data_IF_149530024697
#
_entry.id   IF_149530024697
#
_cell.length_a   1.000
_cell.length_b   1.000
_cell.length_c   1.000
_cell.angle_alpha   90.00
_cell.angle_beta   90.00
_cell.angle_gamma   90.00
#
_symmetry.space_group_name_H-M   'P 1'
#
loop_
_entity.id
_entity.type
_entity.pdbx_description
1 polymer ?
#
# COMPACT_ATOMS: atom_id res chain seq x y z
N UNK A 1 -6.88 18.08 14.84
CA UNK A 1 -7.56 18.41 15.79
C UNK A 1 -7.29 16.50 16.74
N UNK A 2 -7.09 15.69 15.66
CA UNK A 2 -6.57 14.30 16.62
C UNK A 2 -5.19 13.89 15.81
N UNK A 3 -4.01 14.57 15.31
CA UNK A 3 -3.01 14.29 15.41
C UNK A 3 -2.68 13.25 14.08
N UNK A 4 -3.64 13.23 13.19
CA UNK A 4 -3.59 12.08 12.18
C UNK A 4 -2.87 13.18 10.59
N UNK A 5 -2.13 12.14 9.77
CA UNK A 5 -1.50 13.07 8.78
C UNK A 5 -3.11 12.78 7.53
N UNK A 6 -3.20 12.80 6.15
CA UNK A 6 -3.66 12.73 5.12
C UNK A 6 -3.24 12.22 4.24
N UNK A 7 -3.05 10.82 3.24
CA UNK A 7 -2.37 10.65 2.26
C UNK A 7 -3.38 10.69 1.01
N UNK A 8 -2.79 11.20 0.31
CA UNK A 8 -3.56 11.42 -1.45
C UNK A 8 -3.70 10.40 -2.32
N UNK A 9 -4.57 9.40 -2.57
CA UNK A 9 -4.65 8.60 -3.80
C UNK A 9 -5.61 8.82 -4.87
N UNK A 10 -5.06 10.12 -5.65
CA UNK A 10 -5.85 10.36 -6.71
C UNK A 10 -6.38 9.83 -7.83
N UNK A 11 -7.24 9.70 -8.28
CA UNK A 11 -8.07 8.91 -9.24
C UNK A 11 -7.17 9.82 -10.98
N UNK A 12 -6.56 8.61 -11.23
CA UNK A 12 -6.56 8.64 -12.84
C UNK A 12 -7.04 7.68 -13.81
N UNK A 13 -8.35 7.47 -13.30
CA UNK A 13 -9.44 6.53 -13.75
C UNK A 13 -11.20 7.06 -13.81
N UNK A 14 -11.71 6.43 -14.14
CA UNK A 14 -13.31 6.30 -13.50
C UNK A 14 -13.55 8.09 -14.53
N UNK A 15 -13.09 8.42 -15.31
CA UNK A 15 -13.35 9.73 -15.66
C UNK A 15 -13.41 9.83 -16.81
N UNK A 16 -14.15 10.74 -17.76
CA UNK A 16 -14.36 11.10 -19.01
C UNK A 16 -13.37 11.33 -20.31
N UNK A 17 -12.22 11.89 -19.58
CA UNK A 17 -10.70 11.99 -20.75
C UNK A 17 -9.82 10.22 -20.36
N UNK A 18 -10.86 9.44 -19.41
CA UNK A 18 -10.01 7.92 -19.85
C UNK A 18 -10.64 8.20 -21.57
N UNK A 19 -9.32 7.83 -22.21
CA UNK A 19 -9.61 7.55 -23.95
C UNK A 19 -9.34 5.79 -24.23
N UNK A 20 -10.11 4.95 -24.50
CA UNK A 20 -9.79 3.75 -24.62
C UNK A 20 -9.12 3.35 -24.25
N UNK A 21 -8.95 2.85 -22.63
CA UNK A 21 -9.35 3.21 -21.74
C UNK A 21 -7.40 3.21 -21.22
N UNK A 22 -6.69 4.77 -21.80
CA UNK A 22 -5.74 5.12 -21.57
C UNK A 22 -6.15 6.33 -20.89
N UNK A 23 -4.92 7.02 -19.86
CA UNK A 23 -4.55 8.20 -19.54
C UNK A 23 -3.17 8.35 -19.68
N UNK A 24 -2.44 7.94 -19.01
CA UNK A 24 -0.84 9.11 -18.79
C UNK A 24 -0.07 8.39 -19.67
N UNK A 25 -0.55 6.97 -20.51
CA UNK A 25 -0.28 6.33 -22.08
C UNK A 25 -0.67 6.17 -23.29
N UNK A 26 -2.10 7.54 -23.10
CA UNK A 26 -2.37 7.64 -24.08
C UNK A 26 -1.52 8.27 -25.58
N UNK A 27 -1.68 7.60 -26.62
CA UNK A 27 -1.52 8.02 -28.08
C UNK A 27 -1.39 9.92 -28.17
N UNK A 28 -2.80 9.91 -27.59
CA UNK A 28 -3.72 11.42 -27.79
C UNK A 28 -3.01 12.15 -26.86
N UNK A 29 -2.05 13.56 -27.35
CA UNK A 29 -1.63 14.23 -26.63
C UNK A 29 -2.66 15.07 -25.30
N UNK A 30 -3.51 15.36 -25.74
CA UNK A 30 -4.61 16.30 -25.10
C UNK A 30 -5.19 15.21 -24.41
N UNK A 31 -5.48 14.01 -24.31
CA UNK A 31 -5.41 13.25 -23.29
C UNK A 31 -4.32 13.14 -21.81
N UNK A 32 -3.32 13.02 -22.53
CA UNK A 32 -2.09 13.40 -21.76
C UNK A 32 -1.56 14.48 -21.40
N UNK A 33 -2.01 15.45 -21.21
CA UNK A 33 -1.86 16.85 -21.17
C UNK A 33 -2.93 17.12 -20.24
N UNK A 34 -4.01 16.65 -19.91
CA UNK A 34 -5.07 16.61 -19.67
C UNK A 34 -4.65 15.76 -18.10
N UNK A 35 -4.65 14.72 -18.18
CA UNK A 35 -4.41 13.92 -16.74
C UNK A 35 -2.44 14.35 -15.98
N UNK A 36 -1.59 15.07 -17.17
CA UNK A 36 -0.29 15.53 -16.39
C UNK A 36 -1.30 16.83 -15.65
N UNK A 37 -1.60 17.37 -16.15
CA UNK A 37 -1.91 18.98 -15.10
C UNK A 37 -3.03 18.35 -13.95
N UNK A 38 -3.73 17.41 -14.50
CA UNK A 38 -4.54 16.81 -12.95
C UNK A 38 -3.59 16.03 -11.97
N UNK A 39 -2.45 15.71 -12.23
CA UNK A 39 -1.04 14.73 -11.68
C UNK A 39 -0.72 16.15 -10.83
N UNK A 40 -0.27 17.09 -11.51
CA UNK A 40 0.21 18.36 -11.13
C UNK A 40 -0.22 19.24 -9.92
N UNK A 41 -1.50 19.16 -9.91
CA UNK A 41 -2.64 19.73 -9.40
C UNK A 41 -2.88 18.73 -8.07
N UNK A 42 -2.49 17.81 -8.08
CA UNK A 42 -2.77 16.27 -6.98
C UNK A 42 -1.83 16.72 -6.24
N UNK A 43 -0.14 17.06 -6.73
CA UNK A 43 1.43 17.27 -6.03
C UNK A 43 0.91 18.68 -4.78
N UNK A 44 0.42 20.13 -5.45
CA UNK A 44 -0.25 21.16 -4.70
C UNK A 44 -1.07 20.84 -3.45
N UNK A 45 -2.19 19.98 -4.13
CA UNK A 45 -3.03 19.76 -2.74
C UNK A 45 -2.23 18.43 -2.21
N UNK A 46 -1.50 17.58 -2.12
CA UNK A 46 -0.67 16.84 -0.99
C UNK A 46 0.17 17.88 -0.15
N UNK A 47 0.89 18.78 -1.06
CA UNK A 47 1.59 20.26 -0.24
C UNK A 47 0.83 20.37 1.19
N UNK A 48 -0.53 21.00 0.32
CA UNK A 48 -1.64 21.33 1.17
C UNK A 48 -1.82 20.76 2.33
N UNK A 49 -2.30 19.49 2.31
CA UNK A 49 -2.66 18.42 3.16
C UNK A 49 -1.21 18.27 4.38
N UNK A 50 0.20 18.23 3.78
CA UNK A 50 0.89 18.12 4.90
C UNK A 50 1.34 19.62 5.07
N UNK A 51 1.08 20.31 4.66
CA UNK A 51 1.50 21.84 5.52
C UNK A 51 0.31 21.83 6.63
N UNK A 52 -1.12 21.65 6.35
CA UNK A 52 -2.38 21.72 7.32
C UNK A 52 -2.33 21.00 8.57
N UNK A 53 -1.46 19.65 7.84
CA UNK A 53 -1.44 18.74 9.48
C UNK A 53 -0.39 18.39 9.84
N UNK A 54 0.69 19.15 9.60
CA UNK A 54 2.03 18.98 10.14
C UNK A 54 2.78 17.81 9.88
N UNK A 55 2.56 16.78 8.68
CA UNK A 55 2.70 15.22 8.69
C UNK A 55 2.60 15.30 7.07
N UNK A 56 4.05 14.39 6.34
CA UNK A 56 3.92 13.89 5.02
C UNK A 56 2.82 13.88 4.66
N UNK A 57 2.60 13.93 3.43
CA UNK A 57 1.67 13.05 2.62
C UNK A 57 1.72 12.26 1.77
N UNK A 58 1.87 10.99 1.58
CA UNK A 58 1.59 10.42 0.32
C UNK A 58 0.89 10.14 -0.64
N UNK A 59 1.60 10.70 -2.07
CA UNK A 59 0.75 11.05 -3.36
C UNK A 59 0.73 9.89 -4.16
N UNK A 60 -0.01 8.72 -4.54
CA UNK A 60 0.01 7.66 -5.45
C UNK A 60 -0.06 8.10 -6.29
N UNK A 61 0.92 7.48 -7.44
CA UNK A 61 0.19 8.04 -8.61
C UNK A 61 0.23 6.02 -9.69
N UNK A 62 -1.18 5.78 -9.36
CA UNK A 62 -1.32 4.39 -10.49
C UNK A 62 -2.59 4.72 -10.90
N UNK A 63 -1.86 3.94 -12.44
CA UNK A 63 -3.22 3.93 -13.49
C UNK A 63 -3.38 2.45 -13.80
N UNK A 64 -4.48 2.72 -14.36
CA UNK A 64 -5.12 1.17 -14.71
C UNK A 64 -4.70 0.76 -16.72
N UNK A 65 -3.94 1.71 -16.67
CA UNK A 65 -3.87 1.67 -19.11
C UNK A 65 -2.92 0.35 -18.76
N UNK A 66 -3.52 0.01 -20.04
CA UNK A 66 -3.21 -1.55 -20.54
C UNK A 66 -3.96 -1.86 -21.76
N UNK A 67 -4.31 -3.16 -22.45
CA UNK A 67 -4.52 -3.40 -23.41
C UNK A 67 -5.22 -4.78 -23.03
N UNK A 68 -5.93 -5.68 -23.25
CA UNK A 68 -6.93 -6.82 -23.07
C UNK A 68 -6.02 -7.76 -24.07
N UNK A 69 -6.33 -7.48 -25.57
CA UNK A 69 -6.09 -8.13 -26.99
C UNK A 69 -4.26 -7.91 -26.69
N UNK A 70 -3.79 -8.51 -28.03
CA UNK A 70 -2.68 -8.79 -28.45
C UNK A 70 -1.95 -7.19 -28.37
N UNK A 71 -1.09 -6.74 -27.36
CA UNK A 71 -0.22 -5.46 -28.09
C UNK A 71 0.51 -5.51 -29.09
N UNK A 72 0.86 -4.60 -30.28
CA UNK A 72 1.98 -4.50 -31.47
C UNK A 72 2.86 -4.11 -30.72
N UNK A 73 3.03 -3.31 -29.68
CA UNK A 73 3.73 -2.49 -29.20
C UNK A 73 3.52 -2.03 -27.15
N UNK A 74 4.80 -2.39 -26.53
CA UNK A 74 4.23 -2.77 -25.49
C UNK A 74 5.40 -1.37 -24.90
N UNK A 75 6.16 -1.23 -25.49
CA UNK A 75 7.26 -0.21 -25.14
C UNK A 75 7.25 1.31 -25.41
N UNK A 76 6.41 2.21 -26.28
CA UNK A 76 6.13 2.93 -26.74
C UNK A 76 4.59 3.57 -25.77
N UNK A 77 3.80 3.23 -24.96
CA UNK A 77 2.91 3.62 -23.91
C UNK A 77 3.70 3.55 -22.68
N UNK A 78 4.88 3.08 -22.41
CA UNK A 78 5.65 2.77 -21.10
C UNK A 78 6.46 4.43 -21.22
N UNK A 79 7.34 5.00 -22.44
CA UNK A 79 7.90 6.01 -22.87
C UNK A 79 6.66 7.36 -22.93
N UNK A 80 5.84 7.28 -22.79
CA UNK A 80 4.53 8.01 -22.63
C UNK A 80 4.54 7.93 -21.34
N UNK A 81 4.50 7.21 -20.77
CA UNK A 81 3.85 6.99 -19.33
C UNK A 81 5.00 7.50 -18.20
N UNK A 82 6.42 7.04 -18.67
CA UNK A 82 7.74 7.47 -18.14
C UNK A 82 7.99 9.32 -18.15
N UNK A 83 7.29 9.76 -19.24
CA UNK A 83 7.84 11.13 -19.75
C UNK A 83 6.33 12.18 -19.10
N UNK A 84 5.19 11.56 -18.90
CA UNK A 84 3.76 11.78 -18.20
C UNK A 84 4.31 11.72 -16.66
N UNK A 85 5.01 11.17 -16.11
CA UNK A 85 5.30 11.01 -14.65
C UNK A 85 7.14 11.83 -14.26
N UNK A 86 7.15 12.03 -15.16
CA UNK A 86 8.59 13.14 -15.21
C UNK A 86 7.98 14.76 -15.46
N UNK A 87 6.82 15.06 -16.21
CA UNK A 87 6.46 15.88 -16.37
C UNK A 87 5.49 16.64 -15.30
N UNK A 88 4.93 15.29 -14.74
CA UNK A 88 4.26 16.01 -13.17
C UNK A 88 5.23 15.98 -12.34
N UNK A 89 6.08 15.13 -11.55
CA UNK A 89 7.39 15.37 -11.13
C UNK A 89 8.17 16.92 -11.18
N UNK A 90 7.60 17.88 -12.72
CA UNK A 90 8.26 18.96 -12.88
C UNK A 90 7.97 20.31 -11.65
N UNK A 91 6.46 19.84 -11.60
CA UNK A 91 5.53 20.92 -10.35
C UNK A 91 6.39 20.46 -9.46
N UNK A 92 6.94 22.24 -8.73
CA UNK A 92 7.99 22.12 -7.54
C UNK A 92 6.94 21.68 -5.74
N UNK A 93 7.50 21.34 -5.61
CA UNK A 93 7.31 21.02 -4.24
C UNK A 93 7.62 20.59 -3.31
N UNK A 94 7.98 20.50 -2.16
CA UNK A 94 9.20 20.35 -0.47
C UNK A 94 8.82 18.66 -0.70
N UNK A 95 9.94 18.23 -0.71
CA UNK A 95 10.20 16.47 -1.12
C UNK A 95 9.92 16.20 0.83
N UNK A 96 9.97 16.82 1.73
CA UNK A 96 9.95 16.58 3.01
C UNK A 96 8.29 16.61 3.30
N UNK A 97 7.43 17.17 2.41
CA UNK A 97 5.60 17.35 2.83
C UNK A 97 5.44 16.60 1.80
N UNK A 98 5.47 16.15 0.55
CA UNK A 98 4.92 15.21 -0.10
C UNK A 98 6.05 14.04 -1.06
N UNK A 99 5.62 13.34 -0.36
CA UNK A 99 6.44 11.61 -0.89
C UNK A 99 5.18 11.19 -1.94
N UNK A 100 5.85 11.54 -3.46
CA UNK A 100 4.94 10.95 -4.57
C UNK A 100 5.54 9.59 -5.13
N UNK A 101 4.62 8.44 -5.18
CA UNK A 101 5.02 7.14 -5.14
C UNK A 101 4.43 6.39 -6.25
N UNK A 102 4.61 5.87 -6.46
CA UNK A 102 4.42 4.76 -8.29
C UNK A 102 4.13 3.94 -7.70
N UNK A 103 2.93 3.28 -7.87
CA UNK A 103 2.23 1.92 -7.41
C UNK A 103 2.27 1.06 -9.04
N UNK A 104 2.76 -0.67 -9.19
CA UNK A 104 2.25 -0.89 -9.57
C UNK A 104 1.39 -1.65 -9.91
N UNK A 105 0.56 -2.29 -11.07
CA UNK A 105 -0.66 -2.91 -11.38
C UNK A 105 0.19 -4.44 -12.33
N UNK A 106 -1.19 -5.07 -11.20
CA UNK A 106 -0.98 -6.52 -11.97
C UNK A 106 -1.85 -6.59 -13.24
N UNK A 107 -1.68 -7.57 -14.05
CA UNK A 107 -2.73 -7.83 -14.99
C UNK A 107 -4.31 -7.95 -14.53
N UNK A 108 -5.09 -8.07 -15.11
CA UNK A 108 -6.76 -8.05 -14.43
C UNK A 108 -7.94 -7.84 -15.83
N UNK A 109 -9.21 -7.57 -15.46
CA UNK A 109 -9.94 -7.63 -15.96
C UNK A 109 -9.85 -6.08 -17.37
N UNK A 110 -9.94 -6.74 -18.37
CA UNK A 110 -9.75 -5.25 -18.95
C UNK A 110 -7.98 -5.23 -19.63
N UNK A 111 -7.20 -5.84 -18.77
CA UNK A 111 -5.37 -5.38 -19.39
C UNK A 111 -4.91 -6.87 -19.11
N UNK A 112 -5.86 -8.11 -19.82
CA UNK A 112 -4.71 -9.42 -19.41
C UNK A 112 -3.41 -9.10 -20.29
N UNK A 113 -3.60 -8.76 -20.94
CA UNK A 113 -2.44 -9.32 -22.53
C UNK A 113 -1.21 -8.23 -22.04
N UNK A 114 -1.56 -6.94 -21.52
CA UNK A 114 -0.15 -5.65 -20.98
C UNK A 114 -1.07 -5.20 -20.06
N UNK A 115 0.09 -4.58 -19.44
CA UNK A 115 -0.23 -3.18 -18.09
C UNK A 115 0.89 -2.32 -18.55
N UNK A 116 0.89 -1.21 -18.65
CA UNK A 116 2.03 -0.34 -18.64
C UNK A 116 2.70 0.03 -17.70
N UNK A 117 2.09 0.25 -16.23
CA UNK A 117 2.22 0.10 -15.28
C UNK A 117 3.04 -0.81 -14.04
N UNK A 118 3.61 -2.15 -14.95
CA UNK A 118 4.37 -3.29 -14.08
C UNK A 118 5.19 -2.70 -13.10
N UNK A 119 5.03 -4.11 -12.17
CA UNK A 119 6.24 -3.65 -11.12
C UNK A 119 7.59 -3.41 -11.41
N UNK A 120 8.46 -3.89 -12.52
CA UNK A 120 9.38 -3.81 -13.66
C UNK A 120 9.58 -2.22 -13.85
N UNK A 121 8.30 -1.69 -14.67
CA UNK A 121 8.34 -0.27 -14.76
C UNK A 121 8.61 0.97 -13.72
N UNK A 122 7.34 0.02 -12.62
CA UNK A 122 7.44 1.26 -11.63
C UNK A 122 8.49 0.84 -10.31
N UNK A 123 9.07 -0.26 -10.27
CA UNK A 123 10.29 -0.09 -9.67
C UNK A 123 11.38 0.73 -10.22
N UNK A 124 11.94 0.73 -11.41
CA UNK A 124 12.67 0.85 -12.34
C UNK A 124 12.43 2.44 -12.12
N UNK A 125 11.57 2.90 -12.34
CA UNK A 125 11.12 4.50 -12.37
C UNK A 125 11.59 4.90 -11.07
N UNK A 126 11.20 4.37 -10.10
CA UNK A 126 11.37 5.31 -8.40
C UNK A 126 12.60 4.84 -8.31
N UNK A 127 13.33 3.96 -9.03
CA UNK A 127 15.20 3.57 -8.60
C UNK A 127 16.01 4.88 -9.23
N UNK A 128 15.26 5.47 -10.51
CA UNK A 128 16.02 6.69 -11.22
C UNK A 128 15.85 7.74 -10.94
N UNK A 129 14.54 7.97 -10.11
CA UNK A 129 14.35 9.41 -9.98
C UNK A 129 14.05 9.96 -8.15
N UNK A 130 15.09 10.39 -7.81
CA UNK A 130 15.32 11.09 -6.22
C UNK A 130 13.62 11.52 -5.73
N UNK A 131 13.58 11.09 -4.64
CA UNK A 131 12.30 11.03 -4.19
C UNK A 131 10.84 10.74 -4.40
N UNK A 132 11.17 9.99 -5.60
CA UNK A 132 10.36 9.24 -5.72
C UNK A 132 9.93 7.37 -4.87
N UNK A 133 8.69 7.11 -4.36
CA UNK A 133 8.93 6.40 -3.71
C UNK A 133 8.39 5.15 -4.33
N UNK A 134 9.02 3.70 -4.45
CA UNK A 134 7.82 2.99 -4.87
C UNK A 134 6.99 1.94 -4.14
N UNK A 135 5.66 2.37 -4.44
CA UNK A 135 4.62 1.76 -3.75
C UNK A 135 3.90 0.31 -4.28
N UNK A 136 4.08 -0.19 -2.92
CA UNK A 136 3.59 -1.96 -3.29
C UNK A 136 2.54 -2.57 -2.72
N UNK A 137 1.49 -2.72 -3.20
CA UNK A 137 0.20 -3.11 -3.05
C UNK A 137 0.07 -4.69 -3.33
N UNK A 138 -0.09 -5.41 -2.13
CA UNK A 138 0.45 -6.86 -2.39
C UNK A 138 -0.79 -7.58 -2.72
N UNK A 139 -1.62 -7.06 -3.01
CA UNK A 139 -2.95 -7.38 -3.87
C UNK A 139 -2.55 -7.50 -5.77
N UNK A 140 -1.37 -7.01 -6.14
CA UNK A 140 -1.25 -6.56 -7.18
C UNK A 140 0.16 -7.05 -7.87
N UNK A 141 0.49 -8.51 -6.94
CA UNK A 141 1.80 -9.31 -7.56
C UNK A 141 0.98 -10.73 -7.89
N UNK A 142 1.47 -11.53 -8.76
CA UNK A 142 1.09 -13.13 -8.78
C UNK A 142 1.04 -13.65 -7.43
N UNK A 143 -0.16 -14.86 -7.18
CA UNK A 143 -0.37 -15.01 -6.00
C UNK A 143 0.82 -16.03 -5.41
N UNK A 144 1.86 -15.98 -5.96
CA UNK A 144 3.00 -17.18 -5.98
C UNK A 144 4.60 -16.48 -5.37
N UNK A 145 4.53 -14.84 -5.62
CA UNK A 145 4.68 -13.49 -4.96
C UNK A 145 4.43 -13.09 -3.56
N UNK A 146 5.66 -12.62 -3.11
CA UNK A 146 5.20 -12.19 -1.70
C UNK A 146 5.74 -10.97 -1.17
N UNK A 147 5.05 -10.01 -1.18
CA UNK A 147 5.28 -8.55 -0.62
C UNK A 147 6.12 -8.30 0.59
N UNK A 148 6.20 -9.67 1.52
CA UNK A 148 6.57 -9.85 2.63
C UNK A 148 8.45 -10.00 2.24
N UNK A 149 8.83 -10.62 1.15
CA UNK A 149 9.97 -11.29 0.88
C UNK A 149 10.73 -9.63 -0.01
N UNK A 150 10.17 -9.28 -0.43
CA UNK A 150 10.11 -7.58 -1.31
C UNK A 150 10.55 -6.51 -0.38
N UNK A 151 10.32 -6.34 0.60
CA UNK A 151 10.17 -5.69 1.72
C UNK A 151 11.69 -4.74 2.15
N UNK A 152 12.33 -6.18 2.39
CA UNK A 152 13.81 -6.24 3.01
C UNK A 152 14.91 -5.85 1.26
N UNK A 153 14.30 -6.53 0.89
CA UNK A 153 14.93 -5.93 -0.61
C UNK A 153 15.14 -4.92 -1.01
N UNK A 154 14.03 -4.12 -1.41
CA UNK A 154 13.77 -2.68 -1.35
C UNK A 154 14.18 -1.86 -0.63
N UNK A 155 14.51 -1.76 0.82
CA UNK A 155 15.16 -1.23 1.49
C UNK A 155 16.44 -0.97 2.07
N UNK A 156 17.07 -2.23 0.62
CA UNK A 156 18.45 -2.02 0.86
C UNK A 156 19.14 -0.84 -0.41
N UNK A 157 18.00 -0.47 -1.05
CA UNK A 157 18.15 0.57 -2.22
C UNK A 157 17.46 2.12 -1.85
N UNK A 158 16.52 1.75 -1.13
CA UNK A 158 15.49 3.21 -1.21
C UNK A 158 15.29 3.63 0.49
N UNK A 159 15.64 4.73 0.62
CA UNK A 159 15.70 5.45 2.30
C UNK A 159 14.02 4.72 2.78
N UNK A 160 13.34 5.08 1.50
CA UNK A 160 11.80 5.40 1.98
C UNK A 160 10.92 4.17 1.49
N UNK A 161 9.88 3.09 1.40
CA UNK A 161 9.44 2.74 0.75
C UNK A 161 7.60 3.10 1.18
N UNK A 162 6.75 2.84 0.08
CA UNK A 162 4.56 2.72 0.10
C UNK A 162 4.86 1.52 0.15
N UNK A 163 3.58 1.05 1.47
CA UNK A 163 3.06 0.10 1.31
C UNK A 163 1.61 0.07 0.74
N UNK A 164 0.39 -0.57 -0.10
CA UNK A 164 -1.06 -0.45 0.26
C UNK A 164 -1.25 -1.97 0.63
N UNK A 165 -1.94 -1.71 2.03
CA UNK A 165 -1.83 -3.43 2.74
C UNK A 165 -3.30 -3.77 2.46
N UNK A 166 -3.46 -4.99 1.81
CA UNK A 166 -4.64 -5.63 1.08
C UNK A 166 -4.43 -6.96 1.71
N UNK A 167 -5.47 -7.91 1.05
CA UNK A 167 -5.65 -8.98 1.22
C UNK A 167 -5.91 -9.66 -0.54
N UNK A 168 -4.76 -10.15 -0.74
CA UNK A 168 -4.85 -10.68 -2.35
C UNK A 168 -5.53 -12.32 -2.52
N UNK A 169 -6.77 -12.40 -2.72
CA UNK A 169 -7.53 -13.51 -2.65
C UNK A 169 -6.76 -14.47 -3.73
N UNK A 170 -6.57 -13.93 -5.36
CA UNK A 170 -5.78 -14.25 -6.41
C UNK A 170 -5.12 -13.29 -6.94
N UNK A 171 -5.56 -13.24 -8.25
CA UNK A 171 -4.71 -11.56 -8.76
C UNK A 171 -5.19 -10.25 -8.66
N UNK A 172 -4.86 -9.00 -8.79
CA UNK A 172 -5.49 -7.88 -8.80
C UNK A 172 -6.65 -8.09 -7.84
N UNK A 173 -6.41 -8.26 -6.52
CA UNK A 173 -8.14 -8.50 -5.67
C UNK A 173 -7.22 -7.67 -4.07
N UNK A 174 -7.97 -6.77 -4.31
CA UNK A 174 -8.39 -5.86 -3.10
C UNK A 174 -9.17 -6.11 -2.02
N UNK A 175 -9.08 -7.26 -1.29
CA UNK A 175 -9.78 -7.47 -0.43
C UNK A 175 -9.52 -7.02 0.93
N UNK A 176 -10.77 -7.09 2.24
CA UNK A 176 -10.30 -6.41 3.60
C UNK A 176 -9.00 -7.46 4.13
N UNK A 177 -8.45 -6.68 4.75
CA UNK A 177 -6.75 -7.28 5.26
C UNK A 177 -7.43 -7.94 6.35
N UNK A 178 -6.55 -9.65 6.35
CA UNK A 178 -7.34 -10.03 7.54
C UNK A 178 -5.85 -10.61 8.51
N UNK A 179 -5.77 -11.14 9.94
CA UNK A 179 -4.45 -11.55 10.45
C UNK A 179 -3.89 -13.07 9.71
N UNK A 180 -3.82 -12.80 8.42
CA UNK A 180 -3.15 -13.96 7.86
C UNK A 180 -1.55 -13.88 8.07
N UNK A 181 -0.95 -15.12 7.23
CA UNK A 181 0.12 -15.66 7.79
C UNK A 181 1.56 -14.62 6.65
N UNK A 182 0.62 -13.67 5.39
CA UNK A 182 1.24 -12.92 4.77
C UNK A 182 1.18 -11.14 5.43
N UNK A 183 0.43 -10.85 6.13
CA UNK A 183 -0.17 -9.88 6.58
C UNK A 183 1.05 -9.55 8.16
N UNK A 184 1.02 -11.06 8.87
CA UNK A 184 2.45 -11.32 9.93
C UNK A 184 3.82 -11.27 9.34
N UNK A 185 3.92 -11.74 8.48
CA UNK A 185 5.62 -11.69 7.40
C UNK A 185 5.68 -10.11 7.08
N UNK A 186 4.86 -9.69 6.25
CA UNK A 186 5.25 -8.44 6.22
C UNK A 186 5.27 -7.24 7.17
N UNK A 187 4.44 -7.20 8.42
CA UNK A 187 4.97 -6.63 9.33
C UNK A 187 6.33 -7.58 10.24
N UNK A 188 6.59 -8.24 10.21
CA UNK A 188 8.08 -8.80 10.68
C UNK A 188 8.86 -8.58 10.15
N UNK A 189 8.95 -8.30 9.15
CA UNK A 189 10.16 -7.90 7.99
C UNK A 189 10.34 -6.09 8.11
N UNK A 190 9.10 -5.16 8.53
CA UNK A 190 9.16 -3.98 8.49
C UNK A 190 10.25 -3.91 9.91
N UNK A 191 9.62 -4.64 10.98
CA UNK A 191 10.32 -4.18 12.09
C UNK A 191 11.79 -5.13 12.79
N UNK A 192 11.65 -6.07 11.72
CA UNK A 192 13.37 -7.10 11.54
C UNK A 192 14.29 -5.86 10.83
N UNK A 193 13.94 -5.08 9.88
CA UNK A 193 14.56 -4.18 8.88
C UNK A 193 14.77 -2.51 10.15
N UNK A 194 14.07 -2.32 11.21
CA UNK A 194 14.27 -1.38 12.00
C UNK A 194 13.53 -0.27 11.27
N UNK A 195 12.46 -0.18 10.26
CA UNK A 195 11.98 0.47 9.00
C UNK A 195 10.42 1.10 9.44
N UNK A 196 10.06 1.58 10.52
CA UNK A 196 8.53 1.77 10.90
C UNK A 196 8.83 3.04 10.62
N UNK A 197 9.49 4.02 10.56
CA UNK A 197 10.10 5.17 10.23
C UNK A 197 10.06 5.31 8.65
N UNK A 198 10.39 4.05 8.11
CA UNK A 198 11.10 4.49 6.59
C UNK A 198 9.83 3.42 5.64
N UNK A 199 8.54 3.41 6.04
CA UNK A 199 7.43 2.36 5.21
C UNK A 199 6.30 3.25 5.83
N UNK A 200 5.74 3.73 4.86
CA UNK A 200 4.42 4.31 4.54
C UNK A 200 3.35 3.00 4.28
N UNK A 201 2.64 3.27 5.33
CA UNK A 201 1.67 2.07 5.48
C UNK A 201 0.09 2.76 5.40
N UNK A 202 -0.76 1.94 4.35
CA UNK A 202 -2.15 2.39 4.20
C UNK A 202 -2.65 0.89 3.95
N UNK A 203 -3.90 1.15 4.29
CA UNK A 203 -4.96 0.07 3.46
C UNK A 203 -5.74 0.51 2.31
N UNK A 204 -5.59 -0.38 1.76
CA UNK A 204 -6.26 -0.38 0.07
C UNK A 204 -7.55 -1.24 -0.74
N UNK A 205 -8.26 -1.77 -0.03
CA UNK A 205 -9.28 -2.39 -0.40
C UNK A 205 -11.01 -1.68 -0.99
N UNK A 206 -11.38 -2.25 -1.48
CA UNK A 206 -13.13 -1.93 -2.13
C UNK A 206 -14.15 -2.39 -1.71
N UNK A 207 -14.05 -3.83 -0.48
CA UNK A 207 -15.08 -4.35 -0.55
C UNK A 207 -16.15 -3.48 0.04
N UNK A 208 -17.39 -4.13 -0.56
CA UNK A 208 -18.88 -3.54 -0.91
C UNK A 208 -19.89 -4.30 -0.21
N UNK A 209 -19.07 -6.05 -0.69
CA UNK A 209 -20.22 -7.00 -0.02
C UNK A 209 -20.78 -6.84 1.84
N UNK A 210 -19.84 -5.48 1.97
CA UNK A 210 -19.75 -6.09 4.22
C UNK A 210 -19.98 -4.23 4.55
N UNK A 211 -19.62 -3.87 5.77
CA UNK A 211 -20.43 -2.17 6.47
C UNK A 211 -19.01 -1.99 6.04
N UNK A 212 -18.44 -1.18 5.54
CA UNK A 212 -17.25 -0.26 4.95
C UNK A 212 -16.46 -0.12 6.01
N UNK A 213 -17.45 0.36 7.04
CA UNK A 213 -16.93 1.10 8.51
C UNK A 213 -15.97 -0.14 9.31
N UNK A 214 -17.28 -1.00 9.06
CA UNK A 214 -16.31 -2.71 9.94
C UNK A 214 -15.37 -3.28 9.21
N UNK A 215 -14.99 -3.16 7.99
CA UNK A 215 -13.90 -3.71 6.85
C UNK A 215 -13.08 -3.09 7.46
N UNK A 216 -12.66 -1.13 7.61
CA UNK A 216 -11.59 -0.85 7.80
C UNK A 216 -11.12 -0.88 9.01
N UNK A 217 -12.39 -1.28 10.28
CA UNK A 217 -11.64 -1.26 11.37
C UNK A 217 -11.20 -2.71 11.62
N UNK A 218 -11.41 -3.99 11.20
CA UNK A 218 -10.98 -5.30 10.85
C UNK A 218 -9.38 -4.87 10.45
N UNK A 219 -9.13 -4.46 9.06
CA UNK A 219 -8.14 -4.10 8.38
C UNK A 219 -7.01 -3.80 9.47
N UNK A 220 -7.56 -2.61 10.31
CA UNK A 220 -7.03 -1.69 10.87
C UNK A 220 -6.50 -2.46 12.20
N UNK A 221 -7.23 -3.04 12.72
CA UNK A 221 -6.94 -3.91 13.89
C UNK A 221 -6.32 -4.95 13.35
N UNK A 222 -6.55 -6.18 12.43
CA UNK A 222 -5.22 -6.63 11.90
C UNK A 222 -3.91 -6.62 11.38
N UNK A 223 -3.99 -5.38 11.10
CA UNK A 223 -2.35 -4.96 11.09
C UNK A 223 -1.84 -4.23 11.99
N UNK A 224 -2.14 -4.08 13.00
CA UNK A 224 -1.93 -3.68 14.50
C UNK A 224 -1.52 -4.37 15.05
N UNK A 225 -2.27 -5.62 14.96
CA UNK A 225 -2.04 -6.62 15.70
C UNK A 225 -0.77 -7.63 14.87
N UNK A 226 -0.41 -7.67 13.46
CA UNK A 226 0.59 -8.21 13.35
C UNK A 226 1.58 -7.46 13.44
N UNK A 227 1.86 -6.19 13.57
CA UNK A 227 3.31 -4.99 13.94
C UNK A 227 3.41 -5.17 15.59
N UNK A 228 2.35 -5.33 16.31
CA UNK A 228 2.79 -5.45 17.56
C UNK A 228 3.08 -7.40 18.54
N UNK A 229 2.64 -7.85 17.21
CA UNK A 229 3.30 -9.52 17.48
C UNK A 229 4.62 -9.40 17.14
N UNK A 230 5.05 -8.89 16.13
CA UNK A 230 6.45 -8.33 15.35
C UNK A 230 7.44 -7.44 16.14
N UNK A 231 6.75 -6.90 17.30
CA UNK A 231 7.54 -5.88 18.10
C UNK A 231 8.09 -6.89 19.01
N UNK A 232 7.22 -7.70 19.65
CA UNK A 232 7.39 -8.38 21.29
C UNK A 232 7.86 -9.79 20.18
N UNK A 233 8.50 -9.91 19.01
CA UNK A 233 9.24 -11.10 18.67
C UNK A 233 10.42 -10.92 19.29
N UNK A 234 11.14 -12.14 19.43
CA UNK A 234 12.60 -11.83 19.71
C UNK A 234 13.54 -12.06 18.69
N UNK A 235 13.37 -10.90 18.04
CA UNK A 235 13.93 -10.68 16.80
C UNK A 235 15.60 -11.26 16.45
N UNK A 236 16.54 -10.56 17.36
CA UNK A 236 17.85 -10.26 17.93
C UNK A 236 17.96 -11.87 18.00
N UNK A 237 17.52 -12.48 18.68
CA UNK A 237 17.89 -13.96 18.97
C UNK A 237 17.92 -14.69 17.92
N UNK A 238 16.51 -14.80 16.90
CA UNK A 238 16.32 -15.62 15.87
C UNK A 238 17.04 -15.03 14.96
N UNK A 239 18.08 -13.74 14.86
CA UNK A 239 19.27 -13.46 13.64
C UNK A 239 20.22 -14.13 14.51
N UNK A 240 20.63 -14.27 15.40
CA UNK A 240 21.98 -15.07 15.96
C UNK A 240 21.92 -16.41 15.66
N UNK A 241 20.57 -17.07 15.74
CA UNK A 241 20.46 -18.51 15.58
C UNK A 241 20.86 -18.64 14.08
N UNK A 242 20.04 -17.67 12.78
CA UNK A 242 20.69 -17.44 11.52
C UNK A 242 21.85 -17.30 11.33
N UNK A 243 22.41 -16.12 12.04
CA UNK A 243 24.13 -16.20 12.07
C UNK A 243 24.79 -17.34 12.28
N UNK A 244 24.30 -17.74 13.45
CA UNK A 244 25.54 -19.12 13.81
C UNK A 244 24.77 -20.52 12.83
N UNK A 245 24.23 -20.43 11.73
CA UNK A 245 23.59 -21.48 11.33
C UNK A 245 22.62 -22.92 12.30
N UNK A 246 22.10 -21.98 13.47
CA UNK A 246 21.62 -22.86 13.98
C UNK A 246 20.22 -22.82 13.18
N UNK A 247 19.59 -23.17 12.15
CA UNK A 247 18.36 -23.33 11.45
C UNK A 247 17.82 -24.47 12.12
N UNK A 248 17.85 -25.12 12.43
CA UNK A 248 16.80 -26.16 13.11
C UNK A 248 16.14 -25.66 14.45
N UNK A 249 17.33 -25.08 15.56
CA UNK A 249 16.56 -23.99 16.50
C UNK A 249 16.22 -22.86 16.19
N UNK A 250 16.51 -22.32 15.36
CA UNK A 250 15.84 -21.10 14.73
C UNK A 250 14.03 -21.89 13.90
N UNK A 251 13.77 -22.70 13.15
CA UNK A 251 12.69 -23.39 12.99
C UNK A 251 11.56 -23.57 13.98
N UNK A 252 12.50 -24.42 15.30
CA UNK A 252 11.63 -24.77 16.10
C UNK A 252 10.66 -23.36 17.27
N UNK A 253 11.70 -22.83 17.27
CA UNK A 253 11.31 -21.66 18.33
C UNK A 253 10.74 -20.66 17.15
N UNK A 254 10.75 -20.01 16.31
CA UNK A 254 9.55 -19.88 15.16
C UNK A 254 8.22 -20.56 15.78
N UNK A 255 8.47 -21.74 15.31
CA UNK A 255 6.67 -22.38 15.41
C UNK A 255 6.22 -22.23 16.95
N UNK A 256 7.11 -23.05 18.18
CA UNK A 256 7.01 -22.92 19.38
C UNK A 256 6.23 -21.54 19.91
N UNK A 257 6.73 -20.26 18.78
CA UNK A 257 5.87 -18.85 19.55
C UNK A 257 4.82 -18.36 18.93
N UNK A 258 4.06 -19.31 18.05
CA UNK A 258 3.02 -19.34 17.22
C UNK A 258 1.79 -19.67 18.40
N UNK A 259 2.36 -20.29 19.27
CA UNK A 259 0.82 -20.49 20.84
C UNK A 259 1.42 -19.89 21.65
N UNK A 260 2.14 -18.69 21.78
CA UNK A 260 2.12 -18.36 22.85
C UNK A 260 0.98 -17.14 22.91
N UNK A 261 0.81 -16.99 24.38
CA UNK A 261 -0.63 -15.75 24.50
C UNK A 261 -0.86 -14.44 24.20
N UNK A 262 -0.54 -14.40 22.73
CA UNK A 262 -0.33 -13.13 22.59
C UNK A 262 -2.04 -12.31 22.28
N UNK A 263 -3.42 -13.00 22.67
CA UNK A 263 -4.16 -12.58 22.98
C UNK A 263 -4.41 -11.90 24.30
N UNK A 264 -3.25 -12.13 25.06
CA UNK A 264 -3.27 -11.16 26.51
C UNK A 264 -2.78 -10.41 26.17
N UNK A 265 -1.53 -9.80 25.55
CA UNK A 265 -1.17 -8.76 25.38
C UNK A 265 -1.90 -7.58 24.24
N UNK A 266 -2.49 -8.47 23.27
CA UNK A 266 -3.11 -7.62 22.63
C UNK A 266 -4.26 -6.87 23.71
N UNK A 267 -5.10 -7.41 24.17
CA UNK A 267 -6.05 -7.27 25.32
C UNK A 267 -5.76 -6.23 25.99
N UNK A 268 -4.20 -6.47 26.68
CA UNK A 268 -3.71 -4.85 27.26
C UNK A 268 -3.74 -3.75 26.70
N UNK A 269 -2.78 -4.17 25.37
CA UNK A 269 -2.59 -3.05 24.62
C UNK A 269 -3.83 -1.98 24.79
N UNK A 270 -4.95 -3.04 23.90
CA UNK A 270 -6.06 -2.02 23.41
C UNK A 270 -6.66 -1.61 24.88
N UNK A 271 -6.82 -1.83 25.61
CA UNK A 271 -7.03 -1.06 27.48
C UNK A 271 -6.08 -0.07 27.09
N UNK A 272 -4.45 0.04 27.28
CA UNK A 272 -3.84 1.01 27.71
C UNK A 272 -4.34 2.38 26.34
N UNK A 273 -4.67 1.50 25.24
CA UNK A 273 -5.26 2.74 24.32
C UNK A 273 -6.71 3.24 24.41
N UNK A 274 -7.47 2.49 25.76
CA UNK A 274 -9.18 2.92 26.11
C UNK A 274 -9.96 2.39 25.24
N UNK A 275 -9.57 1.37 24.33
CA UNK A 275 -10.82 0.68 23.48
C UNK A 275 -11.14 -0.99 23.22
N UNK A 276 -11.90 -1.51 22.96
CA UNK A 276 -12.32 -2.44 22.76
C UNK A 276 -11.42 -3.37 22.54
N UNK A 277 -11.13 -4.55 22.95
CA UNK A 277 -10.50 -5.76 22.50
C UNK A 277 -11.12 -6.94 22.25
N UNK A 278 -12.47 -6.49 22.36
CA UNK A 278 -12.62 -7.59 22.26
C UNK A 278 -14.41 -6.94 21.00
N UNK A 279 -15.29 -7.37 20.54
CA UNK A 279 -16.00 -7.23 19.30
C UNK A 279 -17.27 -6.47 19.51
N UNK A 280 -17.06 -5.38 21.14
CA UNK A 280 -18.26 -4.54 21.23
C UNK A 280 -18.12 -3.65 20.34
N UNK A 281 -17.07 -3.26 20.13
CA UNK A 281 -17.01 -2.00 19.03
C UNK A 281 -17.66 -2.19 17.57
N UNK A 282 -17.98 -3.62 17.40
CA UNK A 282 -19.29 -3.84 16.46
C UNK A 282 -20.01 -3.36 16.34
N UNK A 283 -21.06 -3.72 17.42
CA UNK A 283 -22.08 -3.26 17.96
C UNK A 283 -22.18 -1.63 18.44
N UNK A 284 -21.69 -1.22 18.01
CA UNK A 284 -21.69 0.71 18.44
C UNK A 284 -21.39 1.18 16.37
N UNK A 285 -20.74 0.33 15.76
CA UNK A 285 -20.81 0.87 14.43
C UNK A 285 -22.49 0.29 13.70
N UNK A 286 -22.41 -0.71 14.24
CA UNK A 286 -24.05 -1.42 13.63
C UNK A 286 -25.21 -0.48 14.20
N UNK A 287 -25.00 0.40 15.32
CA UNK A 287 -25.73 1.28 15.96
C UNK A 287 -25.83 2.97 15.19
N UNK A 288 -24.40 3.05 14.66
CA UNK A 288 -24.34 4.08 13.67
C UNK A 288 -24.90 4.30 12.25
N UNK A 289 -25.22 2.56 11.49
CA UNK A 289 -25.15 2.25 10.36
C UNK A 289 -26.97 2.80 10.09
N UNK A 290 -27.68 1.48 11.39
CA UNK A 290 -28.79 2.14 11.45
C UNK A 290 -29.35 3.33 11.80
N UNK A 291 -28.44 3.90 12.82
CA UNK A 291 -28.73 5.68 12.99
C UNK A 291 -28.74 6.64 11.98
N UNK A 292 -27.75 6.77 11.17
CA UNK A 292 -27.00 7.48 10.54
C UNK A 292 -27.14 7.21 8.88
N UNK A 293 -26.50 6.50 8.85
CA UNK A 293 -26.23 6.16 7.62
C UNK A 293 -27.17 5.64 6.89
N UNK A 294 -27.83 4.59 6.95
CA UNK A 294 -29.05 4.32 6.47
C UNK A 294 -30.29 5.26 6.45
N UNK A 295 -29.74 6.47 7.00
CA UNK A 295 -31.21 7.61 6.95
C UNK A 295 -30.52 8.88 6.19
N UNK A 296 -29.36 8.81 5.19
CA UNK A 296 -29.23 9.62 4.21
C UNK A 296 -29.03 9.21 2.68
#
# INVERSE_FOLDING_TARGET
ERGMGIDFNPTFFSHPMVKNGLTLTSPDEKVRKFWVEHGKACIRISEYFAKETGIPCVMNIWIGDGFKDVPADRMGPRLRYKQSIEEILSEPFDKNLVKPCVESKVFGIGVESYTAGSAEFTLSFAAMHDGVLPLMDNGHYHPTELVSDKIPALLCFFPEIALHITRGVRWDSDHVLLFDDETREMAKEIVRCNALDRVYMALDYFDASINRISAWTVGIRSWQKALLMAMVTPNEKLKELQDNADFTKLMVMQEEMKTLPFGDIWTEYCKECGVAADTSWYDEIMKYEKDVLLKR
#
